data_IF_203747179621
#
_entry.id   IF_203747179621
#
_cell.length_a   1.000
_cell.length_b   1.000
_cell.length_c   1.000
_cell.angle_alpha   90.00
_cell.angle_beta   90.00
_cell.angle_gamma   90.00
#
_symmetry.space_group_name_H-M   'P 1'
#
loop_
_entity.id
_entity.type
_entity.pdbx_description
1 polymer ?
#
# COMPACT_ATOMS: atom_id res chain seq x y z
N UNK A 1 -60.96 -1.46 1.01
CA UNK A 1 -59.43 -2.19 0.98
C UNK A 1 -58.70 -2.45 1.69
N UNK A 2 -58.43 -4.03 0.59
CA UNK A 2 -58.38 -4.79 1.53
C UNK A 2 -57.05 -5.31 1.42
N UNK A 3 -56.60 -4.78 2.97
CA UNK A 3 -55.07 -5.45 3.50
C UNK A 3 -54.44 -6.44 3.03
N UNK A 4 -54.33 -6.96 1.94
CA UNK A 4 -53.26 -7.86 1.29
C UNK A 4 -51.81 -7.62 2.06
N UNK A 5 -51.80 -8.46 3.07
CA UNK A 5 -50.47 -8.52 3.72
C UNK A 5 -49.76 -9.82 2.45
N UNK A 6 -48.46 -9.40 2.11
CA UNK A 6 -47.29 -9.84 1.13
C UNK A 6 -47.50 -11.34 2.13
N UNK A 7 -47.53 -12.25 1.04
CA UNK A 7 -47.14 -13.79 1.10
C UNK A 7 -45.63 -13.73 1.76
N UNK A 8 -45.17 -14.45 2.61
CA UNK A 8 -44.31 -14.50 2.97
C UNK A 8 -42.95 -14.71 1.64
N UNK A 9 -43.27 -15.61 0.99
CA UNK A 9 -42.58 -15.73 -0.23
C UNK A 9 -42.42 -14.95 -0.85
N UNK A 10 -43.44 -14.21 -1.53
CA UNK A 10 -43.33 -12.60 -1.98
C UNK A 10 -42.47 -11.42 -1.60
N UNK A 11 -42.10 -11.27 -0.04
CA UNK A 11 -41.37 -10.50 0.64
C UNK A 11 -39.91 -10.89 0.28
N UNK A 12 -39.64 -12.61 0.53
CA UNK A 12 -38.17 -13.20 0.50
C UNK A 12 -37.90 -12.51 -0.79
N UNK A 13 -38.49 -13.57 -1.85
CA UNK A 13 -38.27 -12.43 -2.98
C UNK A 13 -37.88 -11.06 -3.41
N UNK A 14 -38.58 -9.96 -3.15
CA UNK A 14 -38.22 -9.29 -3.41
C UNK A 14 -36.82 -8.33 -2.41
N UNK A 15 -37.02 -9.47 -0.83
CA UNK A 15 -35.37 -8.83 -0.24
C UNK A 15 -34.24 -9.43 -0.82
N UNK A 16 -34.16 -10.66 -1.48
CA UNK A 16 -33.60 -11.04 -2.33
C UNK A 16 -32.93 -10.79 -3.81
N UNK A 17 -33.96 -9.98 -4.34
CA UNK A 17 -33.59 -9.14 -5.53
C UNK A 17 -32.97 -7.76 -5.23
N UNK A 18 -33.79 -7.25 -4.26
CA UNK A 18 -33.03 -5.67 -3.73
C UNK A 18 -31.64 -6.38 -3.03
N UNK A 19 -31.69 -7.20 -2.97
CA UNK A 19 -30.00 -7.51 -1.75
C UNK A 19 -29.49 -7.78 -3.23
N UNK A 20 -29.58 -8.15 -4.08
CA UNK A 20 -28.65 -8.53 -5.40
C UNK A 20 -28.23 -6.96 -6.03
N UNK A 21 -29.27 -6.33 -6.14
CA UNK A 21 -28.90 -4.84 -6.70
C UNK A 21 -28.02 -3.61 -5.72
N UNK A 22 -28.25 -4.16 -4.34
CA UNK A 22 -27.55 -2.96 -3.57
C UNK A 22 -26.31 -3.94 -2.81
N UNK A 23 -25.88 -4.90 -2.97
CA UNK A 23 -24.99 -5.34 -2.23
C UNK A 23 -23.91 -6.07 -3.07
N UNK A 24 -22.55 -5.11 -2.36
CA UNK A 24 -21.14 -5.54 -3.45
C UNK A 24 -20.15 -5.70 -2.68
N UNK A 25 -19.94 -6.73 -2.99
CA UNK A 25 -18.68 -7.78 -2.18
C UNK A 25 -17.45 -7.59 -2.19
N UNK A 26 -16.31 -6.93 -1.91
CA UNK A 26 -15.12 -6.91 -2.19
C UNK A 26 -14.27 -8.10 -1.64
N UNK A 27 -13.62 -9.35 -2.21
CA UNK A 27 -12.48 -10.16 -1.37
C UNK A 27 -11.10 -9.21 -1.68
N UNK A 28 -10.77 -9.57 -0.51
CA UNK A 28 -9.22 -8.73 -0.35
C UNK A 28 -8.39 -10.72 -0.11
N UNK A 29 -7.21 -10.62 -1.12
CA UNK A 29 -6.36 -12.14 -0.52
C UNK A 29 -5.52 -12.44 -0.90
N UNK A 30 -4.37 -12.59 -0.26
CA UNK A 30 -3.17 -12.72 -1.15
C UNK A 30 -2.92 -13.70 -1.84
N UNK A 31 -2.34 -13.50 -3.01
CA UNK A 31 -1.60 -14.20 -4.11
C UNK A 31 -0.87 -15.65 -3.71
N UNK A 32 0.36 -14.98 -2.87
CA UNK A 32 0.96 -15.92 -1.87
C UNK A 32 0.50 -16.93 -1.10
N UNK A 33 -0.60 -17.21 -1.12
CA UNK A 33 -1.69 -18.09 0.02
C UNK A 33 -1.65 -18.78 -1.09
N UNK A 34 -1.11 -20.76 -0.84
CA UNK A 34 -1.77 -21.68 -1.26
C UNK A 34 -3.42 -22.01 -1.12
N UNK A 35 -3.80 -21.47 -0.22
CA UNK A 35 -5.41 -21.50 -0.08
C UNK A 35 -6.09 -20.79 -0.75
N UNK A 36 -5.76 -19.95 -1.83
CA UNK A 36 -6.51 -19.40 -2.81
C UNK A 36 -6.44 -20.51 -3.29
N UNK A 37 -5.39 -20.59 -4.35
CA UNK A 37 -5.79 -21.75 -5.36
C UNK A 37 -6.53 -22.71 -4.87
N UNK A 38 -6.44 -23.42 -4.06
CA UNK A 38 -7.73 -24.84 -3.56
C UNK A 38 -8.66 -23.91 -3.54
N UNK A 39 -9.27 -23.09 -2.55
CA UNK A 39 -10.34 -22.30 -2.70
C UNK A 39 -11.03 -21.82 -4.07
N UNK A 40 -10.21 -21.49 -5.26
CA UNK A 40 -10.68 -20.93 -6.23
C UNK A 40 -10.96 -22.04 -7.56
N UNK A 41 -10.08 -23.43 -6.80
CA UNK A 41 -10.53 -24.81 -7.41
C UNK A 41 -12.08 -25.56 -6.49
N UNK A 42 -12.19 -25.21 -5.74
CA UNK A 42 -13.89 -25.27 -5.04
C UNK A 42 -14.70 -24.93 -5.06
N UNK A 43 -14.09 -23.60 -5.60
CA UNK A 43 -15.35 -22.30 -5.87
C UNK A 43 -15.47 -21.38 -6.89
N UNK A 44 -15.49 -22.30 -8.11
CA UNK A 44 -15.63 -21.86 -9.50
C UNK A 44 -16.17 -20.32 -9.57
N UNK A 45 -17.45 -19.94 -9.45
CA UNK A 45 -17.78 -18.96 -9.18
C UNK A 45 -16.63 -17.37 -8.82
N UNK A 46 -15.85 -17.88 -8.03
CA UNK A 46 -15.09 -16.94 -7.51
C UNK A 46 -14.46 -16.40 -8.69
N UNK A 47 -13.78 -17.29 -10.32
CA UNK A 47 -13.72 -16.89 -10.95
C UNK A 47 -14.36 -16.35 -12.16
N UNK A 48 -15.24 -16.95 -11.94
CA UNK A 48 -16.69 -16.85 -13.10
C UNK A 48 -17.37 -15.65 -12.93
N UNK A 49 -17.63 -15.62 -11.52
CA UNK A 49 -18.77 -14.30 -11.38
C UNK A 49 -18.40 -13.02 -10.79
N UNK A 50 -16.97 -12.94 -10.51
CA UNK A 50 -16.37 -12.12 -10.05
C UNK A 50 -15.32 -11.16 -11.44
N UNK A 51 -14.98 -10.08 -11.04
CA UNK A 51 -13.99 -9.21 -11.44
C UNK A 51 -12.68 -9.54 -10.67
N UNK A 52 -11.41 -9.56 -11.01
CA UNK A 52 -10.16 -9.94 -10.84
C UNK A 52 -9.59 -8.92 -10.92
N UNK A 53 -9.19 -8.17 -9.70
CA UNK A 53 -7.67 -7.09 -9.52
C UNK A 53 -6.58 -7.66 -9.33
N UNK A 54 -6.11 -8.01 -10.22
CA UNK A 54 -4.30 -8.00 -9.40
C UNK A 54 -3.18 -6.99 -9.33
N UNK A 55 -3.00 -7.02 -8.36
CA UNK A 55 -2.29 -6.20 -7.52
C UNK A 55 -0.96 -6.54 -7.28
N UNK A 56 -0.35 -6.23 -8.80
CA UNK A 56 1.41 -6.68 -8.74
C UNK A 56 2.76 -5.81 -8.08
N UNK A 57 3.54 -6.47 -7.32
CA UNK A 57 4.50 -5.29 -7.49
C UNK A 57 4.85 -4.55 -8.25
N UNK A 58 5.32 -3.13 -7.45
CA UNK A 58 5.71 -2.16 -7.93
C UNK A 58 6.57 -2.20 -9.10
N UNK A 59 6.51 -1.37 -9.95
CA UNK A 59 7.97 -1.13 -10.80
C UNK A 59 8.41 -0.27 -10.28
N UNK A 60 9.84 -0.11 -10.85
CA UNK A 60 10.89 0.94 -10.37
C UNK A 60 10.46 2.32 -10.83
N UNK A 61 9.95 2.37 -11.93
CA UNK A 61 9.01 3.62 -12.67
C UNK A 61 7.96 3.91 -11.76
N UNK A 62 7.37 3.44 -11.34
CA UNK A 62 6.20 3.55 -10.71
C UNK A 62 6.87 4.21 -9.20
N UNK A 63 7.95 3.39 -8.44
CA UNK A 63 8.63 3.48 -7.29
C UNK A 63 8.92 4.92 -7.55
N UNK A 64 9.70 5.00 -8.51
CA UNK A 64 10.94 6.43 -8.81
C UNK A 64 9.30 7.94 -8.86
N UNK A 65 8.18 7.44 -9.65
CA UNK A 65 7.34 8.53 -10.06
C UNK A 65 6.38 8.92 -8.07
N UNK A 66 6.47 8.00 -7.53
CA UNK A 66 5.88 8.18 -5.69
C UNK A 66 6.55 8.93 -5.26
N UNK A 67 7.98 8.71 -5.29
CA UNK A 67 9.29 9.32 -4.80
C UNK A 67 9.10 10.79 -5.18
N UNK A 68 9.12 11.45 -6.40
CA UNK A 68 9.06 12.29 -6.99
C UNK A 68 7.83 13.18 -6.29
N UNK A 69 6.79 12.99 -6.40
CA UNK A 69 5.44 13.35 -6.15
C UNK A 69 5.66 13.87 -4.43
N UNK A 70 6.22 13.05 -3.58
CA UNK A 70 6.27 13.18 -2.34
C UNK A 70 7.26 13.89 -2.57
N UNK A 71 8.51 14.13 -2.63
CA UNK A 71 9.58 15.21 -2.36
C UNK A 71 9.45 16.38 -3.13
N UNK A 72 8.68 16.51 -3.62
CA UNK A 72 8.08 17.65 -4.82
C UNK A 72 8.28 19.02 -3.59
N UNK A 73 7.55 18.55 -2.83
CA UNK A 73 7.51 19.81 -1.54
C UNK A 73 8.38 20.20 -0.75
N UNK A 74 9.84 19.43 -1.00
CA UNK A 74 10.62 19.65 -0.66
C UNK A 74 12.19 20.90 -0.78
N UNK A 75 12.42 22.06 0.20
CA UNK A 75 13.19 22.78 -0.49
C UNK A 75 14.85 22.21 -0.95
N UNK A 76 14.88 21.85 -1.68
CA UNK A 76 16.09 21.24 -2.07
C UNK A 76 16.20 21.30 -3.42
N UNK A 77 17.61 21.40 -3.84
CA UNK A 77 18.53 21.10 -5.33
C UNK A 77 17.84 20.27 -6.10
N UNK A 78 17.28 20.34 -7.34
CA UNK A 78 16.76 19.06 -8.01
C UNK A 78 17.69 18.00 -8.42
N UNK A 79 19.09 18.31 -8.50
CA UNK A 79 20.41 16.99 -7.80
C UNK A 79 19.87 16.52 -6.76
N UNK A 80 19.97 16.96 -5.98
CA UNK A 80 19.62 16.09 -4.89
C UNK A 80 18.49 15.47 -4.68
N UNK A 81 17.33 16.15 -4.66
CA UNK A 81 16.19 14.99 -5.02
C UNK A 81 16.42 14.28 -6.03
N UNK A 82 16.87 14.29 -6.96
CA UNK A 82 17.02 13.05 -8.16
C UNK A 82 17.88 11.86 -7.38
N UNK A 83 19.19 12.32 -6.35
CA UNK A 83 19.85 11.66 -5.96
C UNK A 83 19.47 10.42 -4.71
N UNK A 84 18.51 11.48 -4.21
CA UNK A 84 17.64 10.86 -2.32
C UNK A 84 16.51 10.03 -3.32
N UNK A 85 15.49 10.24 -4.50
CA UNK A 85 15.04 9.44 -5.30
C UNK A 85 15.76 7.65 -5.96
N UNK A 86 16.50 7.82 -6.08
CA UNK A 86 17.45 6.82 -6.54
C UNK A 86 17.92 6.21 -5.14
N UNK A 87 18.53 6.44 -4.05
CA UNK A 87 19.12 6.14 -3.19
C UNK A 87 17.58 5.24 -2.44
N UNK A 88 16.72 5.80 -2.36
CA UNK A 88 15.08 4.98 -1.91
C UNK A 88 14.48 3.90 -2.67
N UNK A 89 14.79 4.22 -4.20
CA UNK A 89 14.07 2.97 -5.00
C UNK A 89 15.10 1.75 -4.73
N UNK A 90 16.74 2.39 -4.97
CA UNK A 90 17.53 1.42 -4.89
C UNK A 90 17.62 0.38 -3.49
N UNK A 91 17.45 1.01 -2.11
CA UNK A 91 17.01 0.48 -1.01
C UNK A 91 16.04 -0.54 -1.06
N UNK A 92 14.67 0.10 -1.25
CA UNK A 92 13.69 -0.65 -1.34
C UNK A 92 13.94 -1.85 -2.27
N UNK A 93 14.90 -2.22 -3.53
CA UNK A 93 15.04 -2.86 -4.40
C UNK A 93 15.77 -4.11 -3.79
N UNK A 94 17.04 -3.43 -2.95
CA UNK A 94 17.71 -4.29 -1.99
C UNK A 94 17.45 -5.03 -1.12
N UNK A 95 16.25 -4.49 -0.43
CA UNK A 95 15.33 -4.87 0.85
C UNK A 95 14.16 -6.03 -0.02
N UNK A 96 13.93 -6.22 -1.29
CA UNK A 96 13.39 -6.94 -1.85
C UNK A 96 14.26 -8.57 -2.22
N UNK A 97 15.44 -8.45 -2.77
CA UNK A 97 16.06 -9.12 -3.21
C UNK A 97 16.59 -10.02 -1.38
N UNK A 98 17.11 -9.19 -0.20
CA UNK A 98 17.47 -9.58 0.54
C UNK A 98 16.28 -10.73 1.49
N UNK A 99 14.88 -10.51 0.91
CA UNK A 99 13.63 -11.24 1.08
C UNK A 99 14.03 -12.85 1.72
N UNK A 100 14.58 -13.50 0.17
CA UNK A 100 14.25 -14.42 0.07
C UNK A 100 15.67 -14.85 0.98
N UNK A 101 17.02 -14.50 0.72
CA UNK A 101 17.69 -14.65 1.98
C UNK A 101 17.58 -15.02 3.48
N UNK A 102 16.49 -14.11 4.10
CA UNK A 102 16.45 -14.17 5.44
C UNK A 102 15.37 -15.05 5.26
N UNK A 103 14.28 -15.44 4.57
CA UNK A 103 13.63 -16.66 4.64
C UNK A 103 14.47 -17.58 4.51
N UNK A 104 15.40 -18.17 4.14
CA UNK A 104 16.18 -19.12 4.17
C UNK A 104 17.14 -18.96 5.27
N UNK A 105 17.69 -18.19 6.20
CA UNK A 105 18.71 -18.15 7.24
C UNK A 105 17.43 -17.89 8.57
N UNK A 106 16.47 -17.49 8.20
CA UNK A 106 15.94 -17.19 9.83
C UNK A 106 14.89 -17.83 9.75
N UNK A 107 13.84 -18.66 9.24
CA UNK A 107 12.69 -19.28 8.06
C UNK A 107 11.51 -18.29 8.60
N UNK A 108 11.54 -17.45 8.23
CA UNK A 108 10.47 -16.01 8.79
C UNK A 108 10.31 -15.83 7.32
N UNK A 109 9.15 -15.43 7.33
CA UNK A 109 8.34 -14.74 5.99
C UNK A 109 8.27 -13.65 6.27
N UNK A 110 9.07 -12.26 5.27
CA UNK A 110 9.02 -10.70 5.62
C UNK A 110 8.09 -10.52 4.50
N UNK A 111 7.06 -9.70 4.09
CA UNK A 111 5.99 -9.04 3.64
C UNK A 111 6.69 -7.68 2.94
N UNK A 112 7.08 -7.53 2.33
CA UNK A 112 7.49 -6.42 1.22
C UNK A 112 5.91 -5.59 0.52
N UNK A 113 5.53 -4.38 1.02
CA UNK A 113 4.29 -4.38 0.34
C UNK A 113 4.78 -2.68 0.32
N UNK A 114 4.00 -2.20 -1.35
CA UNK A 114 4.17 -0.71 -1.87
C UNK A 114 3.41 0.11 0.21
N UNK A 115 3.09 -0.15 0.16
CA UNK A 115 2.58 0.18 1.85
C UNK A 115 3.80 1.03 2.70
N UNK A 116 4.89 -0.22 2.68
CA UNK A 116 5.87 -0.40 3.78
C UNK A 116 6.95 0.70 2.92
N UNK A 117 6.85 0.60 1.41
CA UNK A 117 7.73 1.89 0.98
C UNK A 117 6.93 3.19 0.95
N UNK A 118 5.66 3.64 0.75
CA UNK A 118 5.19 4.55 1.44
C UNK A 118 5.41 5.37 2.87
N UNK A 119 5.28 4.44 3.65
CA UNK A 119 5.95 4.14 5.00
C UNK A 119 7.49 4.93 5.29
N UNK A 120 8.23 4.13 4.42
CA UNK A 120 9.51 4.77 4.45
C UNK A 120 9.80 6.18 3.90
N UNK A 121 9.30 6.58 2.56
CA UNK A 121 9.15 7.60 2.20
C UNK A 121 8.45 8.78 3.56
N UNK A 122 7.38 8.33 4.27
CA UNK A 122 6.98 8.96 5.57
C UNK A 122 8.17 9.55 6.15
N UNK A 123 8.51 8.11 6.41
CA UNK A 123 9.47 8.16 7.88
C UNK A 123 10.57 9.05 7.77
N UNK A 124 11.70 9.00 6.55
CA UNK A 124 12.17 9.71 5.70
C UNK A 124 12.07 11.08 5.79
N UNK A 125 10.84 11.67 5.43
CA UNK A 125 10.20 13.54 5.29
C UNK A 125 10.37 13.60 6.59
N UNK A 126 10.16 12.96 7.76
CA UNK A 126 9.92 12.72 8.83
C UNK A 126 10.96 13.63 9.50
N UNK A 127 12.40 12.60 9.21
CA UNK A 127 13.61 12.61 9.90
C UNK A 127 14.35 14.05 8.85
N UNK A 128 13.80 14.08 8.01
CA UNK A 128 14.66 15.04 6.70
C UNK A 128 13.87 16.45 7.18
N UNK A 129 12.93 16.95 7.74
CA UNK A 129 12.68 17.91 8.67
C UNK A 129 13.28 17.89 10.02
N UNK A 130 12.67 16.90 10.76
CA UNK A 130 13.53 16.76 12.34
C UNK A 130 15.41 17.58 12.20
N UNK A 131 15.98 17.03 11.23
CA UNK A 131 17.55 17.38 11.34
C UNK A 131 17.12 18.28 10.73
N UNK A 132 16.63 19.21 9.65
CA UNK A 132 16.52 20.66 9.01
C UNK A 132 16.18 21.84 10.30
N UNK A 133 15.54 20.98 11.11
CA UNK A 133 15.42 21.81 12.58
C UNK A 133 16.09 22.28 13.41
N UNK A 134 16.99 20.99 13.71
CA UNK A 134 18.14 20.90 14.78
C UNK A 134 19.13 21.79 14.39
N UNK A 135 19.78 21.64 12.85
CA UNK A 135 20.43 22.54 12.09
C UNK A 135 20.31 23.68 12.67
N UNK A 136 19.15 23.67 11.60
CA UNK A 136 19.04 25.57 11.95
C UNK A 136 18.89 26.05 13.85
N UNK A 137 18.60 25.49 14.66
CA UNK A 137 18.65 25.67 16.19
C UNK A 137 20.19 25.68 16.29
N UNK A 138 21.17 25.02 15.98
CA UNK A 138 22.36 24.65 16.13
C UNK A 138 23.09 26.00 15.56
N UNK A 139 22.17 26.47 14.58
CA UNK A 139 23.24 27.23 13.84
C UNK A 139 22.73 28.50 14.31
N UNK A 140 21.52 28.89 15.11
CA UNK A 140 20.91 30.04 15.67
C UNK A 140 21.73 30.25 16.88
N UNK A 141 21.78 29.23 17.71
CA UNK A 141 22.60 29.40 19.31
C UNK A 141 24.32 29.59 18.82
N UNK A 142 24.95 28.92 17.69
CA UNK A 142 26.57 29.47 17.21
C UNK A 142 26.49 30.85 17.17
N UNK A 143 25.78 31.49 16.28
CA UNK A 143 25.47 32.92 15.51
C UNK A 143 25.17 34.11 17.04
N UNK A 144 24.51 33.39 18.21
CA UNK A 144 24.89 34.38 19.48
C UNK A 144 25.86 34.40 20.44
N UNK A 145 26.43 33.35 20.19
CA UNK A 145 27.58 33.00 21.06
C UNK A 145 28.50 34.12 20.44
N UNK A 146 28.96 33.71 19.11
CA UNK A 146 30.06 34.51 18.42
C UNK A 146 29.98 35.43 17.39
N UNK A 147 29.02 36.48 17.60
CA UNK A 147 27.91 37.62 17.25
C UNK A 147 27.77 38.55 18.26
#
# INVERSE_FOLDING_TARGET
MSNLQPSPDLTYDFFVENTKVNLHIVFCTSLVSENLWVRMLKFPALIHCCILDWFMPWSLKALERCCKKSFSHLQYEEDIKTKLVKLVCQAHSEVETLRDDFLEEFGRKVYITPMSFLDMISILMSLLQSKKSENQKKNRNFRRRYV
#
